data_IF_417863075006
#
_entry.id   IF_417863075006
#
_cell.length_a   1.000
_cell.length_b   1.000
_cell.length_c   1.000
_cell.angle_alpha   90.00
_cell.angle_beta   90.00
_cell.angle_gamma   90.00
#
_symmetry.space_group_name_H-M   'P 1'
#
loop_
_entity.id
_entity.type
_entity.pdbx_description
1 polymer ?
#
# COMPACT_ATOMS: atom_id res chain seq x y z
N UNK A 1 -21.65 16.51 27.00
CA UNK A 1 -21.20 17.38 25.64
C UNK A 1 -21.21 16.65 24.88
N UNK A 2 -21.26 16.84 23.47
CA UNK A 2 -20.75 15.62 22.26
C UNK A 2 -19.41 15.17 22.04
N UNK A 3 -19.53 13.77 21.92
CA UNK A 3 -17.91 13.21 21.83
C UNK A 3 -17.50 13.59 20.96
N UNK A 4 -16.27 13.40 21.00
CA UNK A 4 -15.01 13.93 19.81
C UNK A 4 -14.06 12.84 19.77
N UNK A 5 -14.54 12.29 18.40
CA UNK A 5 -13.94 10.65 17.97
C UNK A 5 -12.73 11.27 16.74
N UNK A 6 -11.70 11.11 16.95
CA UNK A 6 -10.52 11.07 15.88
C UNK A 6 -9.68 9.97 14.84
N UNK A 7 -10.56 10.03 13.76
CA UNK A 7 -9.33 8.84 12.92
C UNK A 7 -8.03 8.94 12.36
N UNK A 8 -7.23 8.14 12.73
CA UNK A 8 -5.73 8.54 12.96
C UNK A 8 -5.53 7.06 11.87
N UNK A 9 -4.99 8.10 9.97
CA UNK A 9 -5.07 8.00 9.07
C UNK A 9 -3.55 7.30 8.42
N UNK A 10 -2.49 8.21 9.43
CA UNK A 10 -0.99 8.65 9.58
C UNK A 10 -0.62 9.50 10.42
N UNK A 11 0.58 9.22 10.93
CA UNK A 11 1.00 10.13 11.99
C UNK A 11 2.23 11.42 11.41
N UNK A 12 2.36 12.94 11.87
CA UNK A 12 2.99 13.45 11.12
C UNK A 12 4.39 13.33 11.98
N UNK A 13 4.45 12.79 12.76
CA UNK A 13 5.83 12.63 13.53
C UNK A 13 6.91 11.57 13.00
N UNK A 14 5.78 10.49 12.03
CA UNK A 14 6.53 9.54 11.52
C UNK A 14 6.57 10.17 9.81
N UNK A 15 6.75 11.11 9.96
CA UNK A 15 6.91 11.82 8.22
C UNK A 15 7.62 12.79 7.94
N UNK A 16 8.86 12.82 9.23
CA UNK A 16 9.79 13.88 8.98
C UNK A 16 9.90 15.20 7.73
N UNK A 17 9.79 13.78 6.56
CA UNK A 17 10.40 13.98 5.03
C UNK A 17 9.18 15.63 4.75
N UNK A 18 8.07 15.88 5.78
CA UNK A 18 7.54 16.73 5.35
C UNK A 18 7.75 18.10 5.56
N UNK A 19 8.90 17.90 6.54
CA UNK A 19 9.52 19.50 6.69
C UNK A 19 10.07 20.34 5.78
N UNK A 20 10.40 18.84 4.57
CA UNK A 20 10.86 19.86 3.93
C UNK A 20 9.62 20.87 2.54
N UNK A 21 9.25 20.08 3.07
CA UNK A 21 7.55 21.11 2.29
C UNK A 21 6.76 22.09 3.07
N UNK A 22 6.86 21.92 4.42
CA UNK A 22 6.20 22.72 5.00
C UNK A 22 6.87 23.52 6.01
N UNK A 23 8.35 23.06 6.30
CA UNK A 23 8.99 24.10 6.74
C UNK A 23 8.53 24.14 8.56
N UNK A 24 8.88 25.76 9.33
CA UNK A 24 8.05 25.99 10.27
C UNK A 24 6.96 25.32 10.60
N UNK A 25 5.82 25.24 9.69
CA UNK A 25 4.73 24.73 10.10
C UNK A 25 4.42 23.20 10.00
N UNK A 26 5.60 22.23 10.03
CA UNK A 26 5.57 21.00 10.57
C UNK A 26 5.38 21.16 12.01
N UNK A 27 6.28 21.46 12.66
CA UNK A 27 6.14 21.29 14.06
C UNK A 27 4.87 21.80 14.84
N UNK A 28 4.03 22.67 14.29
CA UNK A 28 2.85 23.09 14.15
C UNK A 28 2.20 21.96 14.21
N UNK A 29 1.82 21.58 12.97
CA UNK A 29 1.08 20.06 12.47
C UNK A 29 1.13 19.20 13.46
N UNK A 30 2.08 18.53 13.57
CA UNK A 30 2.70 17.82 15.33
C UNK A 30 2.33 18.17 16.25
N UNK A 31 1.93 19.79 16.50
CA UNK A 31 1.69 19.99 18.06
C UNK A 31 -0.03 19.82 17.90
N UNK A 32 -0.62 20.31 16.77
CA UNK A 32 -1.86 20.03 16.70
C UNK A 32 -2.31 18.66 16.50
N UNK A 33 -1.54 17.87 15.88
CA UNK A 33 -2.04 16.56 15.75
C UNK A 33 -2.01 15.99 17.17
N UNK A 34 -0.93 16.28 17.88
CA UNK A 34 -0.78 15.96 19.41
C UNK A 34 -2.10 16.41 19.88
N UNK A 35 -1.93 17.60 20.36
CA UNK A 35 -3.29 18.29 21.08
C UNK A 35 -4.45 17.38 20.99
N UNK A 36 -4.90 17.49 19.08
CA UNK A 36 -6.18 16.45 19.17
C UNK A 36 -6.43 15.24 19.59
N UNK A 37 -5.82 14.52 19.71
CA UNK A 37 -5.26 13.45 20.04
C UNK A 37 -5.32 13.02 21.60
N UNK A 38 -4.72 13.48 22.01
CA UNK A 38 -4.85 13.76 23.82
C UNK A 38 -5.74 14.41 23.84
N UNK A 39 -6.98 14.85 23.31
CA UNK A 39 -8.19 15.79 23.68
C UNK A 39 -9.27 15.10 23.45
N UNK A 40 -9.35 13.81 22.51
CA UNK A 40 -10.21 13.23 21.71
C UNK A 40 -10.74 12.08 23.04
N UNK A 41 -12.00 11.76 23.27
CA UNK A 41 -12.61 10.76 24.04
C UNK A 41 -12.36 9.64 23.49
N UNK A 42 -12.29 8.99 22.17
CA UNK A 42 -12.05 7.75 21.36
C UNK A 42 -11.11 8.42 20.01
N UNK A 43 -9.83 7.47 20.09
CA UNK A 43 -9.11 7.64 19.01
C UNK A 43 -9.00 5.87 18.20
N UNK A 44 -9.39 6.38 16.54
CA UNK A 44 -9.79 5.20 16.01
C UNK A 44 -8.35 5.10 14.83
N UNK A 45 -7.56 3.97 15.06
CA UNK A 45 -6.46 3.36 14.44
C UNK A 45 -7.03 2.44 13.81
N UNK A 46 -5.94 2.97 12.55
CA UNK A 46 -6.90 2.18 10.86
C UNK A 46 -6.07 0.96 11.15
N UNK A 47 -5.06 0.58 11.77
CA UNK A 47 -4.34 -1.04 11.84
C UNK A 47 -4.07 -0.96 13.85
N UNK A 48 -3.56 -2.51 13.84
CA UNK A 48 -2.86 -2.52 15.19
C UNK A 48 -1.29 -1.72 14.72
N UNK A 49 -0.78 -1.72 14.03
CA UNK A 49 0.83 -1.27 13.63
C UNK A 49 0.34 0.32 14.03
N UNK A 50 -0.66 1.26 13.51
CA UNK A 50 -1.09 2.23 13.67
C UNK A 50 -1.08 2.75 15.06
N UNK A 51 -1.56 1.59 16.34
CA UNK A 51 -2.18 1.90 17.62
C UNK A 51 -1.06 1.91 17.99
N UNK A 52 -0.24 1.07 17.87
CA UNK A 52 1.24 0.99 18.45
C UNK A 52 2.03 2.52 18.41
N UNK A 53 2.29 3.12 17.06
CA UNK A 53 2.52 4.17 17.15
C UNK A 53 2.09 5.41 17.87
N UNK A 54 1.17 5.28 17.67
CA UNK A 54 -0.07 6.29 18.85
C UNK A 54 0.15 5.98 20.57
N UNK A 55 0.55 4.62 20.60
CA UNK A 55 1.24 4.79 22.02
C UNK A 55 2.47 4.88 22.03
N UNK A 56 3.05 4.53 21.32
CA UNK A 56 4.86 5.47 21.28
C UNK A 56 4.86 6.70 21.67
N UNK A 57 3.72 7.72 20.81
CA UNK A 57 4.38 8.69 20.41
C UNK A 57 3.44 9.71 21.53
N UNK A 58 2.14 9.61 21.94
CA UNK A 58 1.13 10.29 22.85
C UNK A 58 0.91 9.49 24.15
N UNK A 59 0.58 10.39 24.74
CA UNK A 59 -0.25 10.08 26.52
C UNK A 59 -1.71 10.04 26.29
N UNK A 60 -1.83 8.84 25.30
CA UNK A 60 -3.37 8.59 25.64
C UNK A 60 -3.67 7.24 25.86
N UNK A 61 -5.02 7.06 26.90
CA UNK A 61 -5.10 6.28 27.94
C UNK A 61 -5.48 4.90 26.75
N UNK A 62 -4.90 3.54 26.65
CA UNK A 62 -5.54 2.48 25.85
C UNK A 62 -6.87 2.18 25.97
N UNK A 63 -7.67 2.80 26.65
CA UNK A 63 -8.92 2.51 26.51
C UNK A 63 -9.70 3.06 25.64
N UNK A 64 -9.19 4.67 25.37
CA UNK A 64 -9.64 4.97 24.15
C UNK A 64 -9.05 4.99 22.60
N UNK A 65 -8.15 3.82 22.58
CA UNK A 65 -7.77 3.43 21.20
C UNK A 65 -8.47 2.46 21.18
N UNK A 66 -8.86 2.64 19.81
CA UNK A 66 -10.01 1.39 19.40
C UNK A 66 -9.25 1.26 17.46
N UNK A 67 -9.07 0.13 17.43
CA UNK A 67 -8.77 -0.25 15.87
C UNK A 67 -9.87 -0.96 15.09
N UNK A 68 -10.27 0.22 13.97
CA UNK A 68 -11.34 0.06 12.85
C UNK A 68 -10.18 0.24 11.54
N UNK A 69 -10.91 -0.62 10.85
CA UNK A 69 -9.97 -0.53 9.82
C UNK A 69 -10.37 0.45 8.39
N UNK A 70 -9.54 0.76 7.69
CA UNK A 70 -10.65 1.34 6.66
C UNK A 70 -11.24 0.16 5.58
N UNK A 71 -12.21 0.64 4.92
CA UNK A 71 -12.87 -0.18 4.06
C UNK A 71 -12.54 0.25 2.74
N UNK A 72 -13.30 -1.04 1.41
CA UNK A 72 -13.18 -0.57 0.36
C UNK A 72 -14.65 -0.98 0.29
N UNK A 73 -14.77 -0.47 -1.25
CA UNK A 73 -16.08 -1.26 -1.52
C UNK A 73 -16.15 -2.17 -3.02
N UNK A 74 -16.69 -3.62 -2.44
CA UNK A 74 -16.63 -4.71 -4.10
C UNK A 74 -17.14 -4.50 -5.03
N UNK A 75 -17.92 -3.50 -4.93
CA UNK A 75 -19.07 -3.46 -6.04
C UNK A 75 -18.40 -2.34 -7.06
N UNK A 76 -17.87 -1.31 -6.57
CA UNK A 76 -16.22 -0.46 -7.22
C UNK A 76 -15.88 -1.23 -7.66
N UNK A 77 -14.68 -1.87 -6.62
CA UNK A 77 -13.37 -2.70 -6.90
C UNK A 77 -13.67 -3.94 -7.57
N UNK A 78 -14.07 -4.14 -8.87
CA UNK A 78 -14.71 -5.47 -9.13
C UNK A 78 -13.61 -5.42 -10.71
N UNK A 79 -13.76 -7.27 -10.91
CA UNK A 79 -12.66 -7.52 -12.16
C UNK A 79 -13.18 -6.57 -13.41
N UNK A 80 -12.38 -5.94 -13.99
CA UNK A 80 -13.22 -5.19 -14.76
C UNK A 80 -12.76 -5.75 -16.02
N UNK A 81 -13.84 -6.38 -17.49
CA UNK A 81 -13.42 -6.60 -18.88
C UNK A 81 -13.12 -6.14 -19.84
N UNK A 82 -12.49 -5.05 -19.79
CA UNK A 82 -11.89 -3.80 -20.91
C UNK A 82 -10.70 -3.96 -20.85
N UNK A 83 -10.37 -3.67 -21.83
CA UNK A 83 -8.92 -3.38 -22.08
C UNK A 83 -8.06 -2.07 -22.78
N UNK A 84 -8.97 -1.24 -22.59
CA UNK A 84 -8.84 0.12 -23.08
C UNK A 84 -7.25 0.74 -22.24
N UNK A 85 -6.86 0.72 -21.46
CA UNK A 85 -6.21 0.79 -20.69
C UNK A 85 -4.66 0.55 -21.12
N UNK A 86 -4.96 -0.93 -21.10
CA UNK A 86 -3.77 -1.75 -21.63
C UNK A 86 -3.29 -1.29 -22.55
N UNK A 87 -4.59 -0.70 -23.74
CA UNK A 87 -4.08 -1.06 -25.11
C UNK A 87 -3.56 0.49 -25.49
N UNK A 88 -4.01 1.46 -24.43
CA UNK A 88 -3.11 3.03 -24.60
C UNK A 88 -1.92 3.01 -23.88
N UNK A 89 -1.52 2.15 -23.20
CA UNK A 89 -0.27 1.87 -22.72
C UNK A 89 0.75 0.96 -23.01
N UNK A 90 0.22 0.19 -24.18
CA UNK A 90 0.71 -0.66 -25.37
C UNK A 90 1.48 -1.91 -23.92
N UNK A 91 0.32 -2.15 -23.35
CA UNK A 91 0.78 -3.23 -22.69
C UNK A 91 0.33 -4.77 -23.37
N UNK A 92 1.13 -4.94 -23.62
CA UNK A 92 1.17 -6.83 -23.76
C UNK A 92 0.22 -7.55 -23.21
N UNK A 93 -1.11 -7.93 -24.07
CA UNK A 93 -1.96 -9.04 -23.45
C UNK A 93 -2.34 -10.26 -23.57
N UNK A 94 -0.99 -10.68 -24.31
CA UNK A 94 -0.56 -12.35 -24.05
C UNK A 94 0.48 -12.59 -23.76
N UNK A 95 0.97 -11.47 -22.57
CA UNK A 95 2.10 -11.55 -21.57
C UNK A 95 1.48 -11.21 -20.17
N UNK A 96 1.54 -12.23 -19.22
CA UNK A 96 0.84 -12.10 -17.63
C UNK A 96 1.77 -10.84 -17.34
N UNK A 97 1.52 -9.84 -16.44
CA UNK A 97 2.35 -8.78 -15.91
C UNK A 97 2.18 -8.46 -14.19
N UNK A 98 3.35 -7.96 -13.61
CA UNK A 98 3.66 -7.34 -12.41
C UNK A 98 2.74 -6.39 -12.37
N UNK A 99 2.57 -5.22 -11.25
CA UNK A 99 1.49 -4.20 -11.29
C UNK A 99 2.47 -3.20 -10.06
N UNK A 100 2.73 -2.50 -9.92
CA UNK A 100 2.83 -1.60 -8.46
C UNK A 100 1.73 -0.25 -8.98
N UNK A 101 1.03 0.12 -8.19
CA UNK A 101 0.09 1.39 -8.50
C UNK A 101 0.77 2.44 -6.96
N UNK A 102 1.00 3.94 -7.03
CA UNK A 102 1.46 4.72 -6.33
C UNK A 102 2.52 5.66 -6.66
N UNK A 103 2.03 6.75 -5.25
CA UNK A 103 3.06 7.45 -5.77
C UNK A 103 4.83 7.88 -5.80
N UNK A 104 5.10 8.24 -6.50
CA UNK A 104 6.62 8.41 -5.96
C UNK A 104 7.07 8.92 -4.93
N UNK A 105 7.73 7.90 -4.02
CA UNK A 105 7.79 8.55 -2.71
C UNK A 105 9.12 7.29 -2.15
N UNK A 106 9.89 7.78 -0.72
CA UNK A 106 10.59 7.12 -0.31
C UNK A 106 9.41 6.02 0.70
N UNK A 107 8.70 6.17 1.18
CA UNK A 107 7.71 5.65 1.90
C UNK A 107 6.80 4.58 0.66
N UNK A 108 6.56 4.34 -0.31
CA UNK A 108 5.98 3.51 -1.37
C UNK A 108 6.72 2.74 -1.58
N UNK A 109 8.26 2.75 -1.24
CA UNK A 109 9.37 2.45 -1.89
C UNK A 109 9.48 1.20 -3.09
N UNK A 110 8.96 2.13 -4.23
CA UNK A 110 8.91 1.81 -5.97
C UNK A 110 10.74 1.06 -6.18
N UNK A 111 11.48 2.07 -5.44
CA UNK A 111 12.63 1.94 -6.07
C UNK A 111 13.28 0.26 -5.49
N UNK A 112 13.03 0.07 -4.73
CA UNK A 112 12.97 -1.46 -4.35
C UNK A 112 12.75 -2.56 -5.41
N UNK A 113 11.49 -2.42 -5.88
CA UNK A 113 10.46 -3.12 -6.88
C UNK A 113 11.47 -2.86 -8.28
N UNK A 114 11.87 -1.64 -8.60
CA UNK A 114 12.66 -1.50 -9.34
C UNK A 114 14.06 -2.07 -10.11
N UNK A 115 14.38 -2.49 -8.41
CA UNK A 115 16.08 -2.97 -8.29
C UNK A 115 15.74 -4.59 -8.20
N UNK A 116 14.47 -4.79 -8.47
CA UNK A 116 13.81 -6.32 -8.20
C UNK A 116 14.04 -6.86 -9.22
N UNK A 117 13.68 -5.89 -10.53
CA UNK A 117 13.78 -6.23 -11.59
C UNK A 117 14.92 -7.14 -12.11
N UNK A 118 16.16 -7.24 -11.89
CA UNK A 118 17.16 -7.73 -12.59
C UNK A 118 17.16 -9.10 -11.95
N UNK A 119 16.30 -9.37 -11.28
CA UNK A 119 16.59 -10.61 -10.37
C UNK A 119 15.15 -11.58 -11.09
N UNK A 120 14.04 -10.97 -11.96
CA UNK A 120 12.73 -11.72 -12.28
C UNK A 120 12.94 -12.47 -13.51
N UNK A 121 12.06 -13.57 -13.21
CA UNK A 121 12.10 -14.72 -14.60
C UNK A 121 11.63 -13.98 -15.79
N UNK A 122 11.96 -14.43 -16.91
CA UNK A 122 11.65 -14.08 -18.05
C UNK A 122 10.22 -14.83 -18.13
N UNK A 123 9.58 -13.89 -19.24
CA UNK A 123 7.90 -14.16 -19.80
C UNK A 123 7.04 -13.67 -18.94
N UNK A 124 7.10 -12.45 -18.26
CA UNK A 124 6.37 -11.52 -17.71
C UNK A 124 6.65 -10.03 -17.96
N UNK A 125 5.75 -9.00 -17.87
CA UNK A 125 5.69 -7.74 -18.17
C UNK A 125 5.99 -6.92 -16.96
N UNK A 126 6.18 -5.96 -16.37
CA UNK A 126 5.92 -4.59 -15.10
C UNK A 126 5.44 -3.57 -15.79
N UNK A 127 4.41 -3.73 -14.94
CA UNK A 127 3.70 -2.33 -15.11
C UNK A 127 3.63 -1.29 -13.83
N UNK A 128 4.58 -0.34 -14.23
CA UNK A 128 4.77 0.86 -13.08
C UNK A 128 3.44 1.97 -13.14
N UNK A 129 2.66 2.32 -12.70
CA UNK A 129 1.57 3.19 -12.12
C UNK A 129 2.02 3.68 -11.43
N UNK A 130 3.00 4.62 -11.64
CA UNK A 130 3.78 5.40 -10.71
C UNK A 130 4.14 6.89 -11.09
N UNK A 131 3.44 8.05 -10.42
CA UNK A 131 3.67 9.53 -10.61
C UNK A 131 3.71 10.45 -9.64
N UNK A 132 3.60 11.24 -9.64
CA UNK A 132 3.46 12.54 -8.48
C UNK A 132 4.77 11.97 -7.70
N UNK A 133 5.98 12.53 -7.81
CA UNK A 133 7.68 11.99 -7.12
C UNK A 133 7.26 13.72 -6.11
N UNK A 134 7.77 12.90 -4.63
CA UNK A 134 7.69 13.86 -3.93
C UNK A 134 8.40 15.33 -3.98
N UNK A 135 9.61 14.74 -4.23
CA UNK A 135 10.92 16.15 -5.05
C UNK A 135 11.64 15.50 -6.48
N UNK A 136 12.05 16.54 -6.85
CA UNK A 136 13.13 16.83 -8.04
C UNK A 136 13.94 15.12 -8.35
N UNK A 137 14.54 15.11 -7.08
CA UNK A 137 16.06 13.92 -6.87
C UNK A 137 15.10 12.57 -6.55
N UNK A 138 14.46 12.47 -6.29
CA UNK A 138 13.37 11.10 -6.00
C UNK A 138 13.33 11.13 -7.66
N UNK A 139 12.17 11.92 -8.13
CA UNK A 139 12.29 11.73 -9.38
C UNK A 139 13.22 11.26 -10.44
N UNK A 140 14.58 12.09 -10.73
CA UNK A 140 15.25 11.83 -11.37
C UNK A 140 16.08 10.59 -10.77
N UNK A 141 16.18 9.87 -9.48
CA UNK A 141 16.36 8.58 -8.92
C UNK A 141 15.57 7.06 -9.77
N UNK A 142 14.72 7.80 -10.15
CA UNK A 142 13.61 6.67 -10.60
C UNK A 142 13.86 6.64 -11.85
N UNK A 143 13.85 7.36 -12.91
CA UNK A 143 14.17 8.12 -14.08
C UNK A 143 14.97 6.71 -14.85
N UNK A 144 16.49 7.10 -13.74
CA UNK A 144 17.87 6.60 -13.91
C UNK A 144 17.66 4.97 -13.99
N UNK A 145 17.42 4.77 -12.86
CA UNK A 145 16.94 3.40 -11.81
C UNK A 145 16.24 2.91 -13.34
N UNK A 146 14.78 3.17 -13.45
CA UNK A 146 14.01 2.56 -14.21
C UNK A 146 14.70 2.18 -15.96
N UNK A 147 15.10 3.46 -16.76
CA UNK A 147 16.07 3.41 -17.53
C UNK A 147 17.38 2.49 -17.57
N UNK A 148 17.80 2.32 -16.71
CA UNK A 148 18.56 1.07 -16.42
C UNK A 148 18.43 -0.09 -16.71
N UNK A 149 17.18 -0.57 -16.19
CA UNK A 149 16.14 -1.82 -16.02
C UNK A 149 15.52 -1.83 -17.45
N UNK A 150 15.38 -0.85 -18.38
CA UNK A 150 14.81 -0.86 -19.11
C UNK A 150 15.86 -1.76 -20.17
N UNK A 151 17.08 -0.83 -20.17
CA UNK A 151 18.18 -1.26 -20.98
C UNK A 151 18.48 -2.55 -20.68
N UNK A 152 18.15 -3.67 -19.72
CA UNK A 152 18.67 -4.89 -19.72
C UNK A 152 17.42 -5.70 -19.49
N UNK A 153 15.91 -5.32 -19.42
CA UNK A 153 14.67 -6.58 -19.71
C UNK A 153 13.58 -5.40 -20.78
N UNK A 154 12.87 -6.15 -21.54
CA UNK A 154 12.32 -5.79 -22.26
C UNK A 154 10.73 -5.81 -21.36
N UNK A 155 9.56 -5.33 -21.85
CA UNK A 155 8.50 -5.14 -21.12
C UNK A 155 8.41 -4.61 -20.17
N UNK A 156 9.04 -3.30 -19.54
CA UNK A 156 8.66 -2.72 -18.31
C UNK A 156 8.14 -1.14 -19.13
N UNK A 157 6.69 -1.52 -18.47
CA UNK A 157 6.18 0.03 -18.80
C UNK A 157 6.16 0.46 -17.93
N UNK A 158 6.36 1.89 -17.70
CA UNK A 158 6.21 2.82 -16.71
C UNK A 158 4.99 4.29 -17.38
N UNK A 159 3.71 4.13 -16.24
CA UNK A 159 2.78 5.22 -16.67
C UNK A 159 3.33 6.29 -15.58
N UNK A 160 3.60 7.85 -15.92
CA UNK A 160 4.27 8.51 -15.52
C UNK A 160 2.64 9.82 -14.98
N UNK A 161 2.04 9.59 -15.29
CA UNK A 161 0.80 9.98 -15.31
C UNK A 161 0.02 9.67 -14.28
N UNK A 162 -1.01 10.68 -13.89
CA UNK A 162 -2.04 10.20 -12.71
C UNK A 162 -3.47 9.71 -13.35
N UNK A 163 -3.94 8.52 -13.28
CA UNK A 163 -5.09 7.69 -13.78
C UNK A 163 -5.89 8.08 -12.90
N UNK A 164 -7.31 7.37 -13.71
CA UNK A 164 -8.94 7.29 -12.71
C UNK A 164 -8.94 6.52 -12.34
N UNK A 165 -10.27 6.33 -11.32
CA UNK A 165 -10.03 5.09 -10.54
C UNK A 165 -10.48 4.20 -11.49
N UNK A 166 -11.70 4.12 -12.92
CA UNK A 166 -11.89 2.91 -13.87
C UNK A 166 -10.27 2.38 -14.10
N UNK A 167 -9.99 2.88 -14.70
CA UNK A 167 -8.18 2.87 -15.21
C UNK A 167 -7.22 2.01 -14.37
N UNK A 168 -7.36 2.54 -13.45
CA UNK A 168 -6.75 1.58 -12.21
C UNK A 168 -7.29 0.20 -12.04
N UNK A 169 -8.99 0.29 -12.15
CA UNK A 169 -9.57 -0.99 -11.12
C UNK A 169 -9.41 -1.86 -12.91
N UNK A 170 -9.05 -1.23 -13.94
CA UNK A 170 -8.80 -2.39 -15.19
C UNK A 170 -7.15 -2.51 -14.89
N UNK A 171 -6.31 -1.68 -15.09
CA UNK A 171 -4.50 -2.33 -14.39
C UNK A 171 -5.47 -3.43 -13.05
N UNK A 172 -5.33 -3.51 -12.26
CA UNK A 172 -5.83 -3.97 -11.41
C UNK A 172 -6.25 -5.79 -11.86
N UNK A 173 -7.54 -5.45 -12.36
CA UNK A 173 -8.29 -6.54 -12.94
C UNK A 173 -7.49 -7.56 -13.86
N UNK A 174 -6.22 -7.09 -14.35
CA UNK A 174 -6.07 -8.10 -15.68
C UNK A 174 -4.21 -8.40 -15.09
N UNK A 175 -3.71 -7.43 -13.96
CA UNK A 175 -2.42 -8.16 -13.27
C UNK A 175 -2.54 -9.49 -12.94
N UNK A 176 -1.11 -10.01 -12.98
CA UNK A 176 -0.86 -11.62 -12.58
C UNK A 176 -0.69 -11.33 -11.15
N UNK A 177 0.07 -10.44 -10.57
CA UNK A 177 0.50 -9.86 -9.37
C UNK A 177 0.24 -8.76 -9.32
N UNK A 178 -0.08 -7.95 -7.83
CA UNK A 178 0.25 -6.57 -7.64
C UNK A 178 1.37 -6.75 -6.73
N UNK A 179 2.23 -5.50 -6.62
CA UNK A 179 3.05 -5.13 -5.64
C UNK A 179 3.26 -4.28 -5.01
N UNK A 180 3.49 -4.43 -3.73
CA UNK A 180 2.98 -3.16 -1.84
C UNK A 180 4.85 -3.48 -1.73
N UNK A 181 5.79 -2.77 -2.23
CA UNK A 181 7.07 -2.77 -1.56
C UNK A 181 7.16 -1.57 -0.49
N UNK A 182 5.89 -1.40 -0.20
CA UNK A 182 5.78 -0.06 0.88
C UNK A 182 7.10 -0.08 2.43
N UNK A 183 7.95 0.71 2.63
CA UNK A 183 8.64 0.40 3.89
C UNK A 183 7.83 1.39 5.36
N UNK A 184 6.86 1.85 4.92
CA UNK A 184 6.08 2.38 5.85
C UNK A 184 4.73 2.69 5.21
N UNK A 185 3.55 1.50 6.20
CA UNK A 185 2.45 1.73 5.39
C UNK A 185 1.32 1.94 6.76
N UNK A 186 0.34 2.66 7.28
CA UNK A 186 -0.28 2.42 7.78
C UNK A 186 -1.11 1.51 7.73
N UNK A 187 -2.14 1.36 7.27
CA UNK A 187 -3.23 0.93 6.53
C UNK A 187 -2.84 -0.70 5.26
N UNK A 188 -2.28 0.40 3.89
CA UNK A 188 -2.40 -0.32 2.86
C UNK A 188 -3.16 -0.46 2.15
N UNK A 189 -4.25 0.56 1.98
CA UNK A 189 -5.92 0.03 1.22
C UNK A 189 -5.52 0.02 -0.54
N UNK A 190 -4.31 -0.05 -0.82
CA UNK A 190 -3.92 -0.23 -2.00
C UNK A 190 -3.46 -1.74 -1.98
N UNK A 191 -3.70 -2.39 -1.44
CA UNK A 191 -4.03 -3.78 -1.73
C UNK A 191 -4.97 -4.54 -1.47
N UNK A 192 -6.02 -3.76 -0.51
CA UNK A 192 -7.41 -4.18 -0.75
C UNK A 192 -7.82 -3.78 -2.05
N UNK A 193 -7.61 -2.60 -2.47
CA UNK A 193 -7.81 -2.54 -4.04
C UNK A 193 -7.67 -3.54 -5.12
N UNK A 194 -6.36 -4.07 -5.09
CA UNK A 194 -5.95 -5.62 -5.92
C UNK A 194 -6.61 -6.52 -5.40
N UNK A 195 -6.83 -6.93 -4.23
CA UNK A 195 -7.15 -8.11 -3.47
C UNK A 195 -8.61 -7.90 -4.03
N UNK A 196 -9.80 -7.30 -4.03
CA UNK A 196 -11.13 -6.50 -4.33
C UNK A 196 -11.40 -7.20 -6.15
N UNK A 197 -10.43 -6.77 -6.41
CA UNK A 197 -9.92 -6.92 -8.22
C UNK A 197 -9.43 -8.25 -8.24
N UNK A 198 -9.53 -9.38 -7.28
CA UNK A 198 -9.29 -10.61 -7.62
C UNK A 198 -8.27 -11.02 -7.38
N UNK A 199 -6.57 -9.98 -7.30
CA UNK A 199 -5.15 -10.18 -7.57
C UNK A 199 -4.51 -10.51 -6.17
N UNK A 200 -3.65 -11.65 -6.41
CA UNK A 200 -2.46 -11.81 -5.22
C UNK A 200 -1.65 -10.56 -4.82
N UNK A 201 -1.39 -10.48 -3.91
CA UNK A 201 -0.23 -9.68 -3.51
C UNK A 201 1.20 -9.88 -2.89
N UNK A 202 2.12 -9.11 -3.44
CA UNK A 202 3.41 -9.20 -2.71
C UNK A 202 3.68 -7.97 -2.19
N UNK A 203 3.57 -8.19 -0.66
CA UNK A 203 3.88 -6.81 -0.27
C UNK A 203 5.53 -6.94 1.32
N UNK A 204 5.44 -5.85 1.27
CA UNK A 204 6.41 -5.66 2.36
C UNK A 204 5.36 -5.89 3.73
N UNK A 205 6.32 -7.00 4.65
CA UNK A 205 5.32 -7.03 5.63
C UNK A 205 5.62 -5.68 6.88
N UNK A 206 5.31 -4.80 6.71
CA UNK A 206 5.21 -3.47 7.31
C UNK A 206 3.98 -3.21 7.73
N UNK A 207 3.74 -2.01 8.83
CA UNK A 207 2.60 -1.67 9.16
C UNK A 207 1.73 -2.05 9.21
N UNK A 208 0.49 -1.66 8.79
CA UNK A 208 -0.83 -2.52 8.69
C UNK A 208 -1.06 -3.31 7.32
N UNK A 209 0.16 -3.31 6.96
CA UNK A 209 -0.31 -4.81 5.66
C UNK A 209 -0.61 -5.97 6.16
N UNK A 210 0.51 -6.61 7.19
CA UNK A 210 0.06 -7.84 7.43
C UNK A 210 -1.64 -8.75 8.21
N UNK A 211 -2.24 -7.01 8.45
CA UNK A 211 -3.35 -7.15 8.85
C UNK A 211 -4.49 -7.64 7.55
N UNK A 212 -4.30 -7.04 6.30
CA UNK A 212 -4.72 -7.02 4.95
C UNK A 212 -4.20 -8.05 4.30
N UNK A 213 -3.31 -8.07 4.65
CA UNK A 213 -2.91 -9.81 3.17
C UNK A 213 -2.37 -10.27 4.43
N UNK A 214 -2.96 -12.14 4.09
CA UNK A 214 -2.22 -13.20 4.93
C UNK A 214 -1.64 -13.91 3.86
N UNK A 215 -0.01 -13.94 5.10
CA UNK A 215 0.65 -14.93 4.08
C UNK A 215 0.53 -16.05 3.76
N UNK A 216 0.50 -16.59 2.22
CA UNK A 216 0.58 -18.25 1.75
C UNK A 216 -0.90 -18.46 1.52
N UNK A 217 -1.95 -17.39 1.67
CA UNK A 217 -3.65 -17.59 1.45
C UNK A 217 -4.06 -16.23 0.67
N UNK A 218 -4.13 -14.83 0.50
CA UNK A 218 -4.13 -14.16 0.03
C UNK A 218 -3.13 -13.60 -0.95
N UNK A 219 -1.71 -14.00 -0.67
CA UNK A 219 -0.44 -13.05 -1.22
C UNK A 219 0.73 -13.84 -0.45
N UNK A 220 1.85 -13.00 -0.50
CA UNK A 220 3.26 -13.38 0.17
C UNK A 220 3.50 -12.17 0.76
N UNK A 221 3.67 -11.53 2.53
CA UNK A 221 4.26 -11.18 3.24
C UNK A 221 6.04 -11.25 3.13
N UNK A 222 6.37 -10.18 2.85
CA UNK A 222 8.04 -10.21 2.30
C UNK A 222 9.10 -9.40 3.93
N UNK A 223 9.21 -10.11 4.27
CA UNK A 223 9.73 -9.22 5.98
C UNK A 223 11.47 -8.72 5.53
N UNK A 224 11.15 -7.47 6.17
CA UNK A 224 11.91 -6.17 6.08
C UNK A 224 12.39 -5.84 7.29
N UNK A 225 13.93 -6.02 7.63
CA UNK A 225 14.64 -5.08 8.27
C UNK A 225 14.87 -3.91 8.13
N UNK A 226 14.58 -2.94 9.11
CA UNK A 226 14.29 -1.60 8.33
C UNK A 226 15.15 -0.50 10.00
N UNK A 227 16.00 0.07 9.43
CA UNK A 227 16.45 1.35 10.32
C UNK A 227 15.20 1.59 11.50
N UNK A 228 15.28 1.91 13.11
CA UNK A 228 14.59 2.30 13.57
C UNK A 228 13.87 3.77 13.46
N UNK A 229 14.30 4.38 12.75
CA UNK A 229 14.63 5.89 12.44
C UNK A 229 13.75 6.22 11.11
N UNK A 230 12.92 7.32 11.22
CA UNK A 230 12.23 7.42 9.92
C UNK A 230 13.62 8.05 8.81
N UNK A 231 13.87 7.28 7.69
CA UNK A 231 12.29 7.27 6.86
C UNK A 231 12.16 5.66 6.78
N UNK A 232 12.86 5.23 7.91
CA UNK A 232 12.84 3.41 7.92
C UNK A 232 12.75 2.49 6.64
N UNK A 233 14.49 3.06 6.05
CA UNK A 233 14.64 2.38 5.12
C UNK A 233 15.15 0.92 5.60
N UNK A 234 15.30 0.42 4.29
CA UNK A 234 15.73 -1.30 4.66
C UNK A 234 17.39 -1.02 5.15
N UNK A 235 17.75 -1.88 6.34
CA UNK A 235 18.86 -2.28 6.72
C UNK A 235 19.38 -2.97 5.18
N UNK A 236 18.80 -3.87 4.96
CA UNK A 236 19.62 -4.36 3.56
C UNK A 236 18.99 -4.46 2.23
N UNK A 237 18.95 -3.53 1.83
CA UNK A 237 18.06 -2.49 0.53
C UNK A 237 18.40 -4.35 -1.15
N UNK A 238 19.52 -4.43 -0.90
CA UNK A 238 19.64 -5.47 -1.91
C UNK A 238 19.07 -6.80 -2.17
N UNK A 239 19.19 -7.25 -0.51
CA UNK A 239 18.22 -8.67 -0.03
C UNK A 239 16.89 -8.53 -0.26
N UNK A 240 16.29 -7.40 0.61
CA UNK A 240 14.65 -7.01 0.03
C UNK A 240 14.12 -7.22 -1.20
N UNK A 241 15.46 -6.34 -2.13
CA UNK A 241 14.62 -6.61 -3.65
C UNK A 241 14.80 -7.91 -4.03
N UNK A 242 15.63 -8.82 -3.54
CA UNK A 242 15.84 -10.07 -3.90
C UNK A 242 14.41 -10.87 -3.48
N UNK A 243 14.13 -10.76 -2.35
CA UNK A 243 13.65 -11.59 -1.66
C UNK A 243 12.10 -11.09 -2.40
N UNK A 244 11.88 -9.74 -2.35
CA UNK A 244 10.64 -9.59 -3.16
C UNK A 244 10.53 -10.17 -4.61
N UNK A 245 11.38 -10.19 -5.46
CA UNK A 245 11.97 -10.54 -6.70
C UNK A 245 11.49 -12.61 -6.35
N UNK A 246 11.89 -13.10 -5.47
CA UNK A 246 11.94 -14.65 -5.38
C UNK A 246 10.18 -14.83 -4.96
N UNK A 247 9.30 -14.19 -4.46
CA UNK A 247 8.10 -14.21 -3.90
C UNK A 247 6.95 -13.34 -5.46
N UNK A 248 7.52 -12.53 -6.03
CA UNK A 248 7.05 -12.65 -7.13
C UNK A 248 7.43 -14.08 -8.51
N UNK A 249 8.59 -14.23 -8.55
CA UNK A 249 8.62 -14.84 -9.63
C UNK A 249 7.81 -16.70 -8.82
N UNK A 250 8.25 -16.73 -7.68
CA UNK A 250 6.95 -17.84 -7.39
C UNK A 250 5.35 -17.66 -7.95
N UNK A 251 5.13 -16.88 -7.45
CA UNK A 251 3.93 -16.58 -8.02
C UNK A 251 3.74 -16.79 -9.98
N UNK A 252 4.21 -16.06 -10.16
CA UNK A 252 4.28 -15.87 -11.82
C UNK A 252 4.89 -16.67 -12.58
N UNK A 253 5.11 -17.62 -11.82
CA UNK A 253 5.94 -19.29 -12.49
C UNK A 253 4.42 -20.45 -12.02
N UNK A 254 3.41 -19.76 -10.73
CA UNK A 254 1.83 -20.37 -10.46
C UNK A 254 0.79 -20.11 -11.06
N UNK A 255 0.48 -19.92 -11.86
CA UNK A 255 -1.14 -19.63 -12.31
C UNK A 255 -2.27 -20.05 -11.40
N UNK A 256 -2.22 -21.14 -11.21
CA UNK A 256 -3.37 -21.60 -10.42
C UNK A 256 -3.23 -20.94 -9.23
N UNK A 257 -2.13 -20.94 -8.39
CA UNK A 257 -1.88 -20.58 -6.75
C UNK A 257 -2.14 -19.03 -7.17
N UNK A 258 -2.08 -18.17 -7.77
CA UNK A 258 -2.25 -16.75 -8.56
C UNK A 258 -3.90 -16.77 -8.39
N UNK A 259 -4.49 -17.77 -9.23
CA UNK A 259 -5.86 -17.55 -9.24
C UNK A 259 -6.55 -17.88 -7.36
N UNK A 260 -5.91 -18.86 -6.55
CA UNK A 260 -6.51 -19.10 -5.54
C UNK A 260 -6.52 -18.28 -4.60
N UNK A 261 -4.95 -17.49 -4.56
CA UNK A 261 -4.79 -16.35 -4.01
C UNK A 261 -5.84 -15.27 -4.42
N UNK A 262 -6.10 -14.56 -5.35
CA UNK A 262 -6.83 -13.66 -5.71
C UNK A 262 -8.11 -13.66 -5.25
N UNK A 263 -8.86 -15.45 -5.80
CA UNK A 263 -9.95 -15.80 -4.94
C UNK A 263 -10.00 -15.52 -3.19
N UNK A 264 -9.20 -15.71 -3.24
CA UNK A 264 -9.17 -15.69 -1.18
C UNK A 264 -9.30 -14.59 -0.82
N UNK A 265 -8.40 -13.33 -1.49
CA UNK A 265 -7.98 -11.96 -1.53
C UNK A 265 -9.37 -11.39 -1.24
N UNK A 266 -9.90 -11.61 -2.56
CA UNK A 266 -11.22 -11.28 -3.05
C UNK A 266 -12.55 -11.00 -1.79
N UNK A 267 -12.57 -12.29 -1.34
CA UNK A 267 -13.36 -13.12 -0.65
C UNK A 267 -13.27 -11.86 0.61
N UNK A 268 -11.73 -11.83 1.65
CA UNK A 268 -11.61 -11.48 2.70
C UNK A 268 -12.18 -9.94 2.20
N UNK A 269 -11.49 -9.09 1.14
CA UNK A 269 -11.51 -7.71 1.09
C UNK A 269 -13.20 -7.42 1.25
N UNK A 270 -14.07 -8.39 0.65
CA UNK A 270 -15.33 -7.72 0.74
C UNK A 270 -16.15 -8.55 1.99
N UNK A 271 -15.94 -9.48 2.97
CA UNK A 271 -16.33 -10.26 4.25
C UNK A 271 -15.80 -9.10 4.90
N UNK A 272 -14.26 -9.10 5.27
CA UNK A 272 -13.79 -8.36 6.51
C UNK A 272 -13.62 -6.80 6.25
N UNK A 273 -13.35 -6.14 5.29
CA UNK A 273 -12.90 -5.03 4.70
C UNK A 273 -14.30 -4.21 4.00
N UNK A 274 -15.74 -4.62 3.68
CA UNK A 274 -16.49 -3.65 2.95
C UNK A 274 -16.55 -2.41 3.59
N UNK A 275 -16.95 -1.34 3.15
CA UNK A 275 -17.66 0.01 3.61
C UNK A 275 -18.23 -0.44 5.21
N UNK A 276 -19.60 -1.07 5.00
CA UNK A 276 -20.54 -1.76 5.68
C UNK A 276 -20.11 -2.58 7.00
N UNK A 277 -19.45 -3.27 6.69
CA UNK A 277 -18.56 -4.39 7.76
C UNK A 277 -18.46 -3.08 8.57
N UNK A 278 -16.96 -2.05 8.05
CA UNK A 278 -16.42 -1.20 9.06
C UNK A 278 -17.37 0.18 9.85
N UNK A 279 -18.26 0.57 8.72
CA UNK A 279 -19.08 1.54 9.23
C UNK A 279 -20.14 0.99 10.89
N UNK A 280 -20.31 -0.45 10.59
CA UNK A 280 -20.93 -1.26 11.59
C UNK A 280 -19.94 -1.32 12.94
N UNK A 281 -18.55 -1.31 12.96
CA UNK A 281 -17.91 -1.03 14.27
C UNK A 281 -17.37 0.31 14.81
N UNK A 282 -17.25 1.04 13.64
CA UNK A 282 -17.94 2.75 14.11
C UNK A 282 -19.10 3.31 14.24
N UNK A 283 -20.35 2.58 14.12
CA UNK A 283 -21.25 2.57 14.45
C UNK A 283 -21.35 2.29 15.78
N UNK A 284 -20.97 1.10 16.00
CA UNK A 284 -21.05 0.51 17.88
C UNK A 284 -19.89 1.37 18.74
N UNK A 285 -18.99 2.01 18.21
CA UNK A 285 -17.97 2.67 18.70
C UNK A 285 -18.91 4.14 19.03
N UNK A 286 -19.61 4.89 18.19
CA UNK A 286 -20.24 5.73 18.45
C UNK A 286 -21.47 5.83 20.00
N UNK A 287 -22.37 4.81 19.30
CA UNK A 287 -23.30 4.47 20.45
C UNK A 287 -22.36 4.06 21.61
N UNK A 288 -21.81 3.36 21.67
CA UNK A 288 -20.77 3.40 23.41
C UNK A 288 -20.65 4.89 23.90
N UNK A 289 -20.02 5.28 23.51
CA UNK A 289 -19.60 6.75 24.04
C UNK A 289 -21.03 7.87 23.99
N UNK A 290 -22.19 7.72 23.65
CA UNK A 290 -23.28 8.28 23.95
C UNK A 290 -24.37 7.54 25.02
N UNK A 291 -23.71 6.95 25.33
CA UNK A 291 -24.19 6.23 26.67
C UNK A 291 -24.10 6.80 28.11
#
# INVERSE_FOLDING_TARGET
>A
GIPLVVTVHSLEPLRPWKREQLGGGYDFTCWLEKTTLEMADAVICVSEGTRRDVESLFQIEPSRLHIIHNGIDPDEYQPAKTHAVLDRFGIDRSKPYVLFVGRITRQKGIIHLVNAIQHFDPGFQVVLCAGAPDTPEIAEEMKTAVAAAQAKREGIIWIGEMIDNPSKIELYSHAAVFVCPSIYEPFGIINLEAMACGRPVVAAAVGGIPEVVVDGETGYLVPVQQMNESPFEPTEPAKFSRDLATRINELMADPAKCEAFGQAGRRRAAEVFSWSAIAQKTKALYDSLTR
#
